data_IF_415096776158
#
_entry.id   IF_415096776158
#
_cell.length_a   1.000
_cell.length_b   1.000
_cell.length_c   1.000
_cell.angle_alpha   90.00
_cell.angle_beta   90.00
_cell.angle_gamma   90.00
#
_symmetry.space_group_name_H-M   'P 1'
#
loop_
_entity.id
_entity.type
_entity.pdbx_description
1 polymer ?
#
# COMPACT_ATOMS: atom_id res chain seq x y z
N UNK A 1 21.55 -5.55 32.99
CA UNK A 1 20.45 -6.26 32.46
C UNK A 1 19.39 -5.42 32.25
N UNK A 2 19.21 -5.14 30.76
CA UNK A 2 17.43 -4.43 30.24
C UNK A 2 16.60 -5.36 30.69
N UNK A 3 15.77 -4.61 31.61
CA UNK A 3 14.57 -5.82 31.87
C UNK A 3 13.76 -6.31 30.77
N UNK A 4 13.47 -7.33 30.72
CA UNK A 4 12.95 -8.21 29.45
C UNK A 4 11.57 -7.51 29.45
N UNK A 5 11.28 -7.10 27.79
CA UNK A 5 10.45 -6.28 27.30
C UNK A 5 8.93 -7.15 27.84
N UNK A 6 7.83 -6.74 28.36
CA UNK A 6 6.49 -7.11 29.19
C UNK A 6 5.49 -7.45 28.06
N UNK A 7 5.90 -7.96 27.09
CA UNK A 7 4.62 -8.55 25.96
C UNK A 7 3.18 -9.01 26.90
N UNK A 8 2.90 -9.05 28.12
CA UNK A 8 1.46 -9.21 28.98
C UNK A 8 1.13 -7.65 28.56
N UNK A 9 1.84 -6.26 29.15
CA UNK A 9 1.56 -5.03 29.42
C UNK A 9 1.18 -4.65 27.63
N UNK A 10 1.76 -5.03 26.38
CA UNK A 10 1.18 -4.61 25.19
C UNK A 10 0.00 -5.31 24.98
N UNK A 11 -0.12 -6.54 24.97
CA UNK A 11 -1.67 -7.14 24.84
C UNK A 11 -2.25 -6.94 25.57
N UNK A 12 -2.36 -6.47 26.99
CA UNK A 12 -3.17 -5.20 27.34
C UNK A 12 -3.72 -3.79 27.07
N UNK A 13 -2.77 -3.40 26.92
CA UNK A 13 -3.17 -1.71 25.94
C UNK A 13 -3.64 -2.40 25.03
N UNK A 14 -3.66 -3.23 23.87
CA UNK A 14 -4.10 -3.20 23.29
C UNK A 14 -5.93 -3.39 23.10
N UNK A 15 -5.77 -4.65 24.10
CA UNK A 15 -7.44 -4.46 24.46
C UNK A 15 -8.11 -3.55 25.18
N UNK A 16 -7.41 -3.04 26.75
CA UNK A 16 -8.08 -1.88 27.07
C UNK A 16 -8.01 -0.40 26.74
N UNK A 17 -7.10 -0.09 25.55
CA UNK A 17 -6.80 1.11 25.12
C UNK A 17 -7.08 1.39 23.95
N UNK A 18 -6.35 0.25 23.23
CA UNK A 18 -5.83 0.38 21.43
C UNK A 18 -7.34 -0.21 20.98
N UNK A 19 -7.99 -1.00 21.30
CA UNK A 19 -9.09 -1.68 20.04
C UNK A 19 -10.50 -0.84 20.47
N UNK A 20 -10.62 -0.31 21.64
CA UNK A 20 -11.74 1.27 21.34
C UNK A 20 -11.18 2.38 20.68
N UNK A 21 -10.55 3.10 20.16
CA UNK A 21 -10.00 4.16 20.02
C UNK A 21 -9.71 3.87 18.47
N UNK A 22 -8.92 2.76 18.60
CA UNK A 22 -8.99 1.82 16.93
C UNK A 22 -10.45 1.76 15.95
N UNK A 23 -11.29 1.33 16.72
CA UNK A 23 -13.15 1.52 16.65
C UNK A 23 -13.56 2.73 16.44
N UNK A 24 -13.12 3.94 17.05
CA UNK A 24 -13.74 5.18 16.92
C UNK A 24 -13.22 5.41 15.70
N UNK A 25 -11.64 5.60 15.33
CA UNK A 25 -11.28 5.80 14.18
C UNK A 25 -11.82 5.14 13.10
N UNK A 26 -12.01 4.05 13.22
CA UNK A 26 -12.80 3.17 12.26
C UNK A 26 -14.01 3.62 11.55
N UNK A 27 -14.93 4.52 12.47
CA UNK A 27 -16.41 4.90 12.32
C UNK A 27 -15.92 6.40 11.34
N UNK A 28 -14.67 6.90 11.65
CA UNK A 28 -14.37 8.17 11.00
C UNK A 28 -13.90 8.19 8.90
N UNK A 29 -14.71 8.33 8.36
CA UNK A 29 -14.67 8.02 6.76
C UNK A 29 -13.63 9.11 6.03
N UNK A 30 -12.68 8.81 6.79
CA UNK A 30 -11.24 10.19 6.10
C UNK A 30 -11.06 9.09 4.52
N UNK A 31 -11.32 9.71 3.78
CA UNK A 31 -11.05 8.97 2.72
C UNK A 31 -9.86 9.90 2.30
N UNK A 32 -9.11 9.35 1.10
CA UNK A 32 -7.74 9.90 0.53
C UNK A 32 -8.18 10.69 -0.59
N UNK A 33 -7.57 11.72 -0.52
CA UNK A 33 -7.66 13.20 -2.23
C UNK A 33 -8.43 12.46 -2.84
N UNK A 34 -7.58 11.33 -2.86
CA UNK A 34 -8.03 10.61 -4.84
C UNK A 34 -9.30 10.36 -5.13
N UNK A 35 -9.95 10.25 -3.90
CA UNK A 35 -11.83 9.33 -3.49
C UNK A 35 -12.26 10.49 -2.97
N UNK A 36 -11.81 11.48 -2.73
CA UNK A 36 -12.78 12.69 -2.17
C UNK A 36 -12.19 14.08 -2.53
N UNK A 37 -12.76 14.19 -3.75
CA UNK A 37 -12.42 16.08 -3.82
C UNK A 37 -12.47 16.81 -2.47
N UNK A 38 -13.25 17.03 -2.05
CA UNK A 38 -13.93 17.73 -1.36
C UNK A 38 -13.40 17.11 0.74
N UNK A 39 -12.24 16.60 0.21
CA UNK A 39 -11.76 16.23 2.24
C UNK A 39 -11.62 17.30 3.06
N UNK A 40 -11.44 18.54 2.39
CA UNK A 40 -10.83 19.64 2.99
C UNK A 40 -12.04 20.42 4.02
N UNK A 41 -12.88 20.25 2.99
CA UNK A 41 -14.15 20.67 3.33
C UNK A 41 -15.18 19.90 4.74
N UNK A 42 -14.56 18.69 4.00
CA UNK A 42 -15.69 17.59 5.07
C UNK A 42 -15.07 17.36 6.22
N UNK A 43 -13.34 17.62 6.47
CA UNK A 43 -12.96 17.68 7.67
C UNK A 43 -12.38 15.96 8.29
N UNK A 44 -12.95 14.86 7.50
CA UNK A 44 -12.73 13.77 7.84
C UNK A 44 -11.44 13.49 8.40
N UNK A 45 -10.56 13.57 7.54
CA UNK A 45 -8.91 13.50 7.65
C UNK A 45 -8.45 13.89 9.11
N UNK A 46 -9.07 15.30 9.06
CA UNK A 46 -8.82 16.38 10.54
C UNK A 46 -9.30 15.82 11.45
N UNK A 47 -10.27 15.19 11.44
CA UNK A 47 -10.87 14.86 12.50
C UNK A 47 -10.35 13.22 13.27
N UNK A 48 -9.52 12.42 12.15
CA UNK A 48 -9.18 11.33 12.25
C UNK A 48 -7.50 11.94 12.75
N UNK A 49 -6.95 12.59 12.38
CA UNK A 49 -5.51 13.31 13.12
C UNK A 49 -5.71 13.93 14.17
N UNK A 50 -6.76 14.51 14.79
CA UNK A 50 -7.03 15.10 16.29
C UNK A 50 -7.22 14.07 17.03
N UNK A 51 -8.37 13.17 16.83
CA UNK A 51 -8.32 11.69 17.37
C UNK A 51 -7.26 11.08 17.75
N UNK A 52 -6.37 10.48 16.79
CA UNK A 52 -5.26 9.87 17.29
C UNK A 52 -4.07 10.57 17.44
N UNK A 53 -3.85 12.35 17.99
CA UNK A 53 -3.27 13.07 18.34
C UNK A 53 -3.39 13.29 20.12
N UNK A 54 -4.92 13.46 20.51
CA UNK A 54 -5.62 13.14 21.39
C UNK A 54 -5.23 11.90 22.28
N UNK A 55 -5.22 10.86 21.74
CA UNK A 55 -5.23 9.51 22.14
C UNK A 55 -3.03 9.81 22.63
N UNK A 56 -2.21 9.93 21.44
CA UNK A 56 -1.18 9.76 22.08
C UNK A 56 -0.79 11.09 22.82
N UNK A 57 -1.41 11.71 23.27
CA UNK A 57 -1.09 12.97 24.51
C UNK A 57 -1.32 12.63 25.74
N UNK A 58 -2.72 11.33 25.57
CA UNK A 58 -3.33 10.24 26.70
C UNK A 58 -2.44 9.55 27.26
N UNK A 59 -1.49 8.74 26.66
CA UNK A 59 -0.53 7.79 26.94
C UNK A 59 0.57 8.38 27.57
N UNK A 60 1.25 9.68 26.68
CA UNK A 60 2.14 9.96 27.48
C UNK A 60 2.45 11.54 27.01
N UNK A 61 1.93 12.65 28.30
CA UNK A 61 2.17 14.21 27.77
C UNK A 61 3.18 14.75 27.81
N UNK A 62 4.61 13.81 27.24
CA UNK A 62 5.84 14.25 27.49
C UNK A 62 6.58 13.86 25.57
N UNK A 63 5.97 13.03 25.14
CA UNK A 63 5.65 13.15 23.68
C UNK A 63 5.52 14.16 23.00
N UNK A 64 5.96 14.71 22.16
CA UNK A 64 5.75 16.32 21.52
C UNK A 64 4.97 15.84 20.47
N UNK A 65 3.67 15.99 19.98
CA UNK A 65 2.73 15.89 19.00
C UNK A 65 1.94 16.75 18.30
N UNK A 66 2.24 16.46 16.91
CA UNK A 66 1.88 17.63 16.10
C UNK A 66 1.59 17.83 14.88
N UNK A 67 -0.11 18.20 14.69
CA UNK A 67 -0.44 17.90 13.53
C UNK A 67 0.37 19.30 12.60
N UNK A 68 0.82 18.70 11.74
CA UNK A 68 1.58 19.45 10.06
C UNK A 68 1.04 19.68 9.67
N UNK A 69 0.61 21.12 9.10
CA UNK A 69 -0.38 22.01 8.24
C UNK A 69 0.17 22.67 7.15
N UNK A 70 0.54 22.44 5.69
CA UNK A 70 0.41 22.92 4.47
C UNK A 70 -0.69 23.64 3.84
N UNK A 71 -0.80 24.56 3.45
CA UNK A 71 -2.03 25.49 2.31
C UNK A 71 -2.29 24.03 1.42
N UNK A 72 -3.10 24.04 1.14
CA UNK A 72 -4.08 23.05 0.22
C UNK A 72 -3.63 21.33 -0.08
N UNK A 73 -3.12 21.56 1.05
CA UNK A 73 -1.94 19.62 1.54
C UNK A 73 -2.97 18.99 2.45
N UNK A 74 -3.08 17.96 2.83
CA UNK A 74 -3.40 16.85 3.83
C UNK A 74 -2.91 16.73 5.04
N UNK A 75 -3.00 17.19 6.09
CA UNK A 75 -2.07 17.09 7.27
C UNK A 75 -0.94 15.65 7.50
N UNK A 76 -0.19 15.91 8.34
CA UNK A 76 0.74 14.52 8.88
C UNK A 76 0.61 14.85 10.79
N UNK A 77 0.50 14.03 10.89
CA UNK A 77 0.59 14.03 12.47
C UNK A 77 2.22 13.25 12.55
N UNK A 78 2.75 14.36 12.96
CA UNK A 78 4.21 14.11 13.74
C UNK A 78 4.22 13.80 15.41
N UNK A 79 5.25 12.77 15.94
CA UNK A 79 5.10 12.03 16.99
C UNK A 79 6.89 12.65 17.28
N UNK A 80 7.07 13.19 18.61
CA UNK A 80 8.34 13.73 18.35
C UNK A 80 8.76 13.02 20.15
N UNK A 81 9.63 11.78 20.39
CA UNK A 81 10.19 11.48 21.73
C UNK A 81 10.89 12.31 22.76
N UNK A 82 11.96 14.02 21.95
CA UNK A 82 12.48 14.55 22.04
C UNK A 82 13.87 14.19 22.59
N UNK A 83 14.45 12.52 22.21
CA UNK A 83 15.32 11.91 22.24
C UNK A 83 16.67 12.74 21.54
N UNK A 84 17.97 12.27 21.65
CA UNK A 84 19.14 13.03 20.73
C UNK A 84 19.87 11.56 19.60
N UNK A 85 20.17 12.31 18.96
CA UNK A 85 21.44 11.21 17.71
C UNK A 85 20.99 11.36 16.68
N UNK A 86 20.92 10.11 15.67
CA UNK A 86 20.01 10.09 14.33
C UNK A 86 19.03 9.45 15.02
N UNK A 87 17.68 9.70 14.16
CA UNK A 87 16.25 8.97 14.58
C UNK A 87 16.29 7.45 14.01
N UNK A 88 15.28 7.21 15.02
CA UNK A 88 14.27 5.98 13.88
C UNK A 88 13.62 6.46 13.83
N UNK A 89 12.58 6.41 12.06
CA UNK A 89 11.70 7.05 11.89
C UNK A 89 10.71 5.91 11.97
N UNK A 90 9.27 5.83 12.38
CA UNK A 90 8.07 4.79 12.56
C UNK A 90 7.32 5.48 11.30
N UNK A 91 6.73 5.01 10.09
CA UNK A 91 5.64 5.75 9.32
C UNK A 91 5.00 4.43 9.55
N UNK A 92 3.58 5.17 9.25
CA UNK A 92 1.99 4.48 8.29
C UNK A 92 1.30 5.69 8.07
N UNK A 93 0.38 5.68 8.08
CA UNK A 93 -1.01 6.15 7.40
C UNK A 93 -2.06 6.65 7.87
N UNK A 94 -3.00 7.24 7.73
CA UNK A 94 -4.15 7.66 8.62
C UNK A 94 -5.61 7.79 7.50
N UNK A 95 -5.51 8.14 5.76
CA UNK A 95 -6.06 8.32 5.05
C UNK A 95 -6.47 6.56 4.64
N UNK A 96 -7.80 6.59 4.01
CA UNK A 96 -8.88 5.52 3.52
C UNK A 96 -9.24 5.17 2.45
N UNK A 97 -8.66 4.18 2.07
CA UNK A 97 -9.53 3.43 0.88
C UNK A 97 -10.69 3.92 0.51
N UNK A 98 -11.62 4.01 -0.51
CA UNK A 98 -12.97 3.66 -0.71
C UNK A 98 -13.78 2.29 0.13
N UNK A 99 -15.32 2.35 0.47
CA UNK A 99 -15.93 0.78 0.85
C UNK A 99 -16.00 0.40 -0.92
N UNK A 100 -15.31 -0.45 -1.11
CA UNK A 100 -15.59 -0.95 -2.32
C UNK A 100 -16.11 -2.20 -2.52
N UNK A 101 -17.40 -2.67 -3.04
CA UNK A 101 -17.75 -3.92 -2.92
C UNK A 101 -19.06 -3.97 -1.93
N UNK A 102 -19.59 -4.97 -2.29
CA UNK A 102 -20.17 -5.55 -0.88
C UNK A 102 -20.16 -6.08 0.66
N UNK A 103 -20.34 -5.56 1.65
CA UNK A 103 -19.84 -5.83 2.57
C UNK A 103 -20.77 -7.20 3.34
N UNK A 104 -19.67 -8.33 3.71
CA UNK A 104 -21.06 -9.37 4.25
C UNK A 104 -21.92 -8.69 5.64
N UNK A 105 -23.29 -9.68 4.96
CA UNK A 105 -24.04 -9.03 6.37
C UNK A 105 -23.42 -8.78 7.73
N UNK A 106 -23.91 -7.67 8.17
CA UNK A 106 -23.65 -7.72 9.63
C UNK A 106 -22.03 -6.86 9.41
N UNK A 107 -21.65 -6.21 8.73
CA UNK A 107 -20.62 -6.03 9.01
C UNK A 107 -20.35 -4.65 7.72
N UNK A 108 -19.70 -3.54 8.28
CA UNK A 108 -20.11 -2.50 6.93
C UNK A 108 -18.43 -1.68 7.17
N UNK A 109 -18.65 -0.55 6.26
CA UNK A 109 -16.84 -0.09 6.20
C UNK A 109 -16.39 1.03 7.49
N UNK A 110 -17.29 1.56 7.78
CA UNK A 110 -17.99 2.45 9.45
C UNK A 110 -18.15 1.69 9.98
N UNK A 111 -18.38 0.62 10.43
CA UNK A 111 -19.34 -0.26 11.28
C UNK A 111 -18.05 -1.30 12.10
N UNK A 112 -17.01 -1.01 12.45
CA UNK A 112 -15.80 -1.62 13.23
C UNK A 112 -16.84 -3.04 13.79
N UNK A 113 -16.42 -4.32 13.77
CA UNK A 113 -16.98 -6.00 14.34
C UNK A 113 -15.92 -6.61 14.01
N UNK A 114 -15.71 -6.84 16.11
CA UNK A 114 -14.92 -7.72 15.99
C UNK A 114 -15.59 -8.84 16.51
N UNK A 115 -15.18 -10.02 15.80
CA UNK A 115 -15.16 -11.44 15.86
C UNK A 115 -14.18 -12.39 15.82
N UNK A 116 -13.78 -13.13 17.29
CA UNK A 116 -12.52 -13.61 17.31
C UNK A 116 -11.49 -12.75 17.85
N UNK A 117 -10.50 -13.46 16.99
CA UNK A 117 -9.20 -12.46 16.93
C UNK A 117 -9.51 -11.35 15.64
N UNK A 118 -10.25 -11.35 14.90
CA UNK A 118 -10.36 -10.50 13.71
C UNK A 118 -11.44 -8.96 14.30
N UNK A 119 -10.87 -8.05 14.03
CA UNK A 119 -11.61 -6.53 13.72
C UNK A 119 -11.83 -6.15 12.73
N UNK A 120 -13.40 -5.94 11.78
CA UNK A 120 -14.08 -5.84 10.70
C UNK A 120 -13.65 -4.90 10.61
N UNK A 121 -13.59 -3.66 9.27
CA UNK A 121 -13.91 -2.19 9.25
C UNK A 121 -12.75 -1.85 8.42
N UNK A 122 -12.95 -0.95 7.75
CA UNK A 122 -12.22 0.24 6.67
C UNK A 122 -11.39 0.69 7.02
N UNK A 123 -9.86 0.36 7.04
CA UNK A 123 -8.92 1.35 7.97
C UNK A 123 -8.51 0.45 9.31
N UNK A 124 -8.52 -0.71 9.56
CA UNK A 124 -8.16 -1.52 10.65
C UNK A 124 -7.24 -1.96 10.42
N UNK A 125 -6.86 -2.39 9.62
CA UNK A 125 -5.56 -3.16 8.93
C UNK A 125 -4.85 -2.20 8.05
N UNK A 126 -4.88 -1.38 7.53
CA UNK A 126 -4.25 -0.76 6.46
C UNK A 126 -4.73 0.32 6.40
N UNK A 127 -4.43 1.65 7.01
CA UNK A 127 -3.23 1.45 8.04
C UNK A 127 -3.39 1.98 9.48
N UNK A 128 -4.55 2.20 9.96
CA UNK A 128 -5.34 2.85 11.21
C UNK A 128 -4.23 2.37 12.66
N UNK A 129 -3.66 0.93 12.33
CA UNK A 129 -3.48 0.43 13.91
C UNK A 129 -2.35 0.84 13.96
N UNK A 130 -1.34 1.65 12.53
CA UNK A 130 0.02 1.72 12.91
C UNK A 130 0.61 2.27 13.99
N UNK A 131 -0.17 3.75 14.41
CA UNK A 131 0.06 5.06 14.87
C UNK A 131 0.03 4.11 16.77
N UNK A 132 -1.05 3.71 16.57
CA UNK A 132 -0.90 2.56 17.99
C UNK A 132 -0.29 1.79 18.16
N UNK A 133 0.01 1.10 17.51
CA UNK A 133 1.47 -0.12 17.40
C UNK A 133 2.75 0.78 17.39
N UNK A 134 3.18 2.39 16.93
CA UNK A 134 3.97 2.84 17.33
C UNK A 134 4.44 3.51 18.27
N UNK A 135 3.60 3.73 18.85
CA UNK A 135 3.40 4.54 20.10
C UNK A 135 3.17 4.00 21.28
N UNK A 136 2.95 2.93 21.00
CA UNK A 136 2.56 1.78 22.30
C UNK A 136 3.74 1.31 22.36
N UNK A 137 4.72 0.52 21.31
CA UNK A 137 5.96 0.22 20.72
C UNK A 137 7.19 0.94 21.73
N UNK A 138 6.90 2.02 21.12
CA UNK A 138 7.96 3.29 21.70
C UNK A 138 7.82 3.10 23.31
N UNK A 139 6.70 3.18 23.88
CA UNK A 139 6.69 3.58 25.19
C UNK A 139 6.89 1.76 26.11
N UNK A 140 6.67 0.69 25.38
CA UNK A 140 7.44 -0.36 25.81
C UNK A 140 8.52 -0.58 25.59
N UNK A 141 9.74 0.34 24.56
CA UNK A 141 10.92 0.04 24.77
C UNK A 141 11.14 0.76 25.46
N UNK A 142 10.96 1.93 26.88
CA UNK A 142 11.70 2.70 27.88
C UNK A 142 12.52 3.36 27.54
N UNK A 143 13.51 3.80 28.07
CA UNK A 143 14.44 4.89 27.99
C UNK A 143 15.29 4.35 27.34
N UNK A 144 16.52 5.04 26.50
CA UNK A 144 17.45 4.62 25.98
C UNK A 144 17.97 4.53 24.51
N UNK A 145 17.01 4.26 24.04
CA UNK A 145 16.20 4.16 22.44
C UNK A 145 16.98 5.43 21.67
N UNK A 146 17.13 6.34 22.45
CA UNK A 146 17.61 7.71 21.74
C UNK A 146 16.96 8.65 20.75
N UNK A 147 16.33 9.37 19.30
CA UNK A 147 15.17 10.26 19.04
C UNK A 147 14.93 8.47 18.38
N UNK A 148 13.67 9.04 18.74
CA UNK A 148 11.95 8.62 17.61
C UNK A 148 11.31 9.32 16.94
N UNK A 149 11.30 9.21 15.81
CA UNK A 149 10.08 10.04 15.33
C UNK A 149 9.08 9.19 14.46
N UNK A 150 7.61 9.11 14.98
CA UNK A 150 6.47 8.41 14.21
C UNK A 150 5.62 10.00 13.27
N UNK A 151 5.70 8.86 12.05
CA UNK A 151 5.04 10.32 11.15
C UNK A 151 4.18 9.57 10.47
N UNK A 152 3.01 10.06 10.34
CA UNK A 152 1.88 9.71 10.32
C UNK A 152 0.80 10.41 9.06
N UNK A 153 1.48 10.15 7.54
CA UNK A 153 0.40 10.83 6.13
C UNK A 153 -0.77 10.31 6.43
N UNK A 154 -1.55 11.33 5.92
CA UNK A 154 -3.32 11.36 5.09
C UNK A 154 -3.38 11.53 3.46
N UNK A 155 -2.72 10.44 2.76
CA UNK A 155 -2.46 10.71 1.36
C UNK A 155 -1.90 9.84 0.86
N UNK A 156 -1.43 8.71 1.80
CA UNK A 156 -0.81 7.06 1.31
C UNK A 156 -2.07 6.91 0.17
N UNK A 157 -2.85 6.98 -0.01
CA UNK A 157 -3.85 5.50 -0.45
C UNK A 157 -4.13 6.63 -2.10
N UNK A 158 -3.69 8.20 -1.81
CA UNK A 158 -3.57 8.44 -2.88
C UNK A 158 -2.02 8.78 -3.96
N UNK A 159 -0.87 7.82 -3.53
CA UNK A 159 0.54 7.66 -3.75
C UNK A 159 1.32 8.88 -2.73
N UNK A 160 0.95 9.33 -2.12
CA UNK A 160 1.67 10.24 -1.33
C UNK A 160 2.29 11.38 -1.70
N UNK A 161 1.15 12.11 -2.40
CA UNK A 161 1.52 13.46 -2.96
C UNK A 161 1.68 14.42 -2.19
N UNK A 162 1.49 14.50 -0.95
CA UNK A 162 1.84 15.55 0.22
C UNK A 162 3.17 15.33 0.99
N UNK A 163 3.53 14.23 1.20
CA UNK A 163 4.63 13.92 2.24
C UNK A 163 5.78 14.21 1.64
N UNK A 164 5.80 14.34 0.40
CA UNK A 164 7.39 15.07 0.26
C UNK A 164 7.93 16.56 0.59
N UNK A 165 6.70 17.22 0.16
CA UNK A 165 6.55 18.85 0.90
C UNK A 165 6.39 18.77 2.52
N UNK A 166 5.94 17.86 2.91
CA UNK A 166 5.68 18.00 4.99
C UNK A 166 7.50 17.17 5.16
N UNK A 167 7.95 16.68 4.70
CA UNK A 167 9.45 16.28 4.98
C UNK A 167 10.23 17.42 4.40
N UNK A 168 10.13 18.48 2.92
CA UNK A 168 10.88 19.63 2.23
C UNK A 168 10.76 20.66 4.12
N UNK A 169 9.18 20.43 4.23
CA UNK A 169 9.24 21.91 5.16
C UNK A 169 9.59 21.22 6.69
N UNK A 170 10.09 20.23 7.18
CA UNK A 170 10.59 19.66 8.75
C UNK A 170 12.06 20.02 8.58
N UNK A 171 12.67 19.73 7.16
CA UNK A 171 14.88 20.11 7.31
C UNK A 171 15.09 19.33 7.65
N UNK A 172 16.03 19.97 8.80
CA UNK A 172 16.74 19.29 9.59
C UNK A 172 16.19 18.58 10.87
N UNK A 173 15.02 18.56 11.25
CA UNK A 173 13.88 18.07 12.39
C UNK A 173 13.83 16.90 12.21
N UNK A 174 14.04 16.25 10.85
CA UNK A 174 13.87 14.72 10.52
C UNK A 174 15.29 14.41 10.76
N UNK A 175 16.40 14.77 10.63
CA UNK A 175 18.06 14.72 10.34
C UNK A 175 18.14 13.68 9.62
N UNK A 176 18.92 12.63 9.70
CA UNK A 176 19.65 11.52 8.84
C UNK A 176 18.95 10.00 9.57
N UNK A 177 17.45 9.50 9.34
CA UNK A 177 17.72 8.26 10.09
C UNK A 177 18.47 7.51 9.73
N UNK A 178 18.63 6.30 10.88
CA UNK A 178 19.42 4.94 10.70
C UNK A 178 18.66 4.17 10.62
N UNK A 179 17.24 4.38 10.87
CA UNK A 179 16.33 3.20 10.63
C UNK A 179 15.35 3.93 10.51
N UNK A 180 14.61 3.16 9.32
CA UNK A 180 12.90 3.14 8.90
C UNK A 180 12.30 2.23 9.40
N UNK A 181 11.17 1.94 10.10
CA UNK A 181 10.00 1.26 10.10
C UNK A 181 8.93 1.16 9.85
N UNK A 182 8.65 0.90 8.72
CA UNK A 182 7.14 1.12 7.59
C UNK A 182 6.90 -0.31 8.26
N UNK A 183 5.14 0.08 8.61
CA UNK A 183 4.33 -0.53 9.43
C UNK A 183 2.82 -1.11 8.35
N UNK A 184 2.89 -0.24 6.95
CA UNK A 184 2.53 -0.47 6.15
C UNK A 184 2.25 -1.35 5.17
N UNK A 185 2.58 -3.13 5.95
CA UNK A 185 2.73 -4.46 5.36
C UNK A 185 2.17 -5.27 5.46
N UNK A 186 2.56 -6.37 4.82
CA UNK A 186 2.22 -7.19 5.31
C UNK A 186 2.82 -9.01 4.85
N UNK A 187 2.26 -10.12 4.76
CA UNK A 187 3.03 -11.32 4.61
C UNK A 187 1.58 -12.41 4.15
N UNK A 188 2.79 -13.37 4.12
CA UNK A 188 2.29 -14.80 3.30
C UNK A 188 0.92 -15.82 4.27
N UNK A 189 1.50 -15.29 6.13
CA UNK A 189 0.64 -15.85 6.91
C UNK A 189 0.54 -15.17 8.22
N UNK A 190 -0.33 -15.42 9.22
CA UNK A 190 0.03 -15.16 10.16
C UNK A 190 0.62 -15.53 11.29
N UNK A 191 1.39 -16.49 10.73
CA UNK A 191 1.96 -17.43 11.92
C UNK A 191 3.60 -17.59 12.10
N UNK A 192 4.02 -15.92 11.81
CA UNK A 192 5.60 -15.56 11.90
C UNK A 192 5.17 -14.07 11.48
N UNK A 193 6.45 -13.29 11.98
CA UNK A 193 6.66 -11.75 11.50
C UNK A 193 7.06 -12.01 9.81
N UNK A 194 6.89 -11.18 8.89
CA UNK A 194 7.09 -10.75 7.72
C UNK A 194 7.79 -9.25 7.91
N UNK A 195 8.63 -9.61 6.34
CA UNK A 195 9.16 -8.33 5.80
C UNK A 195 9.41 -8.10 4.55
N UNK A 196 8.83 -7.24 4.19
CA UNK A 196 8.80 -6.89 3.24
C UNK A 196 10.01 -6.31 2.35
N UNK A 197 10.75 -6.90 0.96
CA UNK A 197 11.73 -6.78 0.99
C UNK A 197 11.64 -6.09 -0.82
N UNK A 198 10.82 -6.11 -1.32
CA UNK A 198 10.57 -5.32 -2.45
C UNK A 198 9.27 -4.88 -2.85
N UNK A 199 8.69 -3.68 -3.32
CA UNK A 199 7.66 -3.30 -3.73
C UNK A 199 7.27 -2.94 -5.21
N UNK A 200 6.62 -3.13 -6.16
CA UNK A 200 6.50 -3.04 -7.39
C UNK A 200 6.37 -1.42 -7.86
N UNK A 201 6.58 -0.68 -8.63
CA UNK A 201 6.25 0.38 -9.10
C UNK A 201 4.58 0.17 -9.82
N UNK A 202 3.85 1.33 -10.07
CA UNK A 202 2.78 1.72 -10.91
C UNK A 202 2.56 2.79 -11.54
N UNK A 203 2.33 2.38 -12.60
CA UNK A 203 1.56 3.50 -13.46
C UNK A 203 -0.14 3.56 -13.52
N UNK A 204 -0.64 4.75 -13.21
CA UNK A 204 -2.03 4.89 -13.57
C UNK A 204 -2.63 6.01 -14.83
N UNK A 205 -3.16 5.51 -15.90
CA UNK A 205 -3.74 5.99 -16.60
C UNK A 205 -4.69 6.00 -17.26
N UNK A 206 -5.35 7.19 -17.81
CA UNK A 206 -6.59 7.29 -18.38
C UNK A 206 -6.59 7.31 -20.11
N UNK A 207 -6.83 6.56 -20.87
CA UNK A 207 -6.78 6.44 -22.03
C UNK A 207 -8.11 6.44 -22.95
N UNK A 208 -8.39 7.53 -23.53
CA UNK A 208 -9.44 7.73 -24.19
C UNK A 208 -9.24 7.75 -25.85
N UNK A 209 -10.34 7.76 -26.37
CA UNK A 209 -9.88 7.17 -27.88
C UNK A 209 -11.24 7.90 -28.57
N UNK A 210 -11.21 9.01 -29.03
CA UNK A 210 -12.66 9.84 -29.67
C UNK A 210 -12.30 9.34 -31.35
N UNK A 211 -13.57 8.76 -31.91
CA UNK A 211 -13.83 8.94 -33.33
C UNK A 211 -14.84 9.54 -33.99
N UNK A 212 -15.73 10.08 -33.27
CA UNK A 212 -17.01 10.53 -33.40
C UNK A 212 -17.19 11.91 -32.92
N UNK A 213 -18.01 12.80 -33.54
CA UNK A 213 -18.83 13.90 -32.19
C UNK A 213 -19.85 13.56 -31.57
N UNK A 214 -20.62 13.05 -32.01
CA UNK A 214 -21.85 12.07 -31.72
C UNK A 214 -21.80 11.37 -31.62
N UNK A 215 -22.65 10.16 -31.44
CA UNK A 215 -23.08 8.80 -31.52
C UNK A 215 -24.11 8.55 -32.06
N UNK A 216 -24.07 7.55 -33.32
CA UNK A 216 -24.91 7.02 -34.69
C UNK A 216 -25.09 5.71 -34.37
N UNK A 217 -26.15 5.58 -35.48
CA UNK A 217 -26.93 4.27 -35.47
C UNK A 217 -26.01 3.12 -36.00
N UNK A 218 -25.56 2.34 -35.36
CA UNK A 218 -24.54 1.03 -35.57
C UNK A 218 -24.87 0.62 -37.09
N UNK A 219 -25.90 0.21 -37.33
CA UNK A 219 -25.89 -0.31 -38.93
C UNK A 219 -25.46 0.72 -39.88
N UNK A 220 -25.46 2.07 -39.37
CA UNK A 220 -24.80 3.36 -40.77
C UNK A 220 -23.60 3.47 -40.52
N UNK A 221 -22.88 3.09 -38.89
CA UNK A 221 -21.44 3.72 -38.96
C UNK A 221 -20.94 2.24 -38.93
N UNK A 222 -21.14 1.00 -38.58
CA UNK A 222 -20.50 -0.25 -38.48
C UNK A 222 -20.28 -0.68 -39.97
N UNK A 223 -18.67 -0.78 -40.05
CA UNK A 223 -18.01 -1.24 -40.95
C UNK A 223 -17.36 -0.18 -42.08
N UNK A 224 -17.55 1.28 -41.58
CA UNK A 224 -17.30 2.60 -41.96
C UNK A 224 -16.35 3.33 -41.10
N UNK A 225 -17.38 3.53 -40.16
CA UNK A 225 -16.17 4.20 -38.94
C UNK A 225 -15.33 3.02 -37.70
N UNK A 226 -13.92 3.25 -37.82
CA UNK A 226 -13.43 2.00 -36.62
C UNK A 226 -14.05 2.76 -35.20
N UNK A 227 -14.90 1.51 -34.51
CA UNK A 227 -15.01 1.49 -32.66
C UNK A 227 -13.63 1.75 -31.86
N UNK A 228 -14.09 3.14 -31.36
CA UNK A 228 -13.20 3.39 -30.21
C UNK A 228 -12.62 2.30 -29.30
N UNK A 229 -13.84 1.44 -28.71
CA UNK A 229 -13.49 0.37 -27.96
C UNK A 229 -12.20 -0.68 -29.02
N UNK A 230 -12.51 -0.76 -30.40
CA UNK A 230 -11.37 -1.60 -31.14
C UNK A 230 -10.18 -1.20 -31.18
N UNK A 231 -10.14 0.44 -31.16
CA UNK A 231 -8.76 0.79 -31.16
C UNK A 231 -8.25 0.77 -30.16
N UNK A 232 -9.14 1.07 -28.61
CA UNK A 232 -8.55 0.68 -27.20
C UNK A 232 -7.50 -0.86 -26.95
N UNK A 233 -8.45 -2.03 -27.78
CA UNK A 233 -8.48 -3.13 -27.82
C UNK A 233 -7.13 -3.50 -28.39
N UNK A 234 -6.80 -2.97 -29.33
CA UNK A 234 -5.56 -2.74 -30.32
C UNK A 234 -4.17 -2.36 -29.70
N UNK A 235 -4.55 -1.51 -28.97
CA UNK A 235 -3.35 -0.44 -28.18
C UNK A 235 -3.51 -1.70 -26.91
N UNK A 236 -4.48 -2.35 -26.14
CA UNK A 236 -3.83 -3.30 -25.15
C UNK A 236 -3.03 -4.46 -25.85
N UNK A 237 -3.44 -5.29 -27.17
CA UNK A 237 -2.72 -5.69 -27.32
C UNK A 237 -1.25 -5.54 -27.85
N UNK A 238 -0.91 -4.36 -27.47
CA UNK A 238 0.42 -3.68 -28.20
C UNK A 238 1.21 -3.48 -26.93
N UNK A 239 0.38 -3.49 -25.93
CA UNK A 239 1.12 -3.56 -24.37
C UNK A 239 1.34 -5.12 -23.96
N UNK A 240 0.38 -5.81 -24.00
CA UNK A 240 0.51 -6.95 -23.44
C UNK A 240 -0.11 -8.13 -24.23
N UNK A 241 0.34 -9.48 -24.43
CA UNK A 241 -0.08 -10.74 -24.96
C UNK A 241 -1.44 -10.82 -24.37
N UNK A 242 -2.76 -10.96 -24.91
CA UNK A 242 -3.65 -11.26 -24.68
C UNK A 242 -3.79 -12.84 -24.52
N UNK A 243 -3.48 -13.96 -24.61
CA UNK A 243 -2.96 -15.42 -24.51
C UNK A 243 -2.23 -15.26 -22.83
N UNK A 244 -1.56 -14.33 -22.82
CA UNK A 244 -0.25 -14.74 -21.64
C UNK A 244 -0.42 -14.05 -20.23
N UNK A 245 -1.49 -12.73 -20.75
CA UNK A 245 -1.39 -11.63 -20.07
C UNK A 245 0.43 -10.92 -19.44
N UNK A 246 1.58 -11.40 -20.80
CA UNK A 246 2.96 -11.05 -20.26
C UNK A 246 2.75 -9.37 -20.92
N UNK A 247 3.73 -8.88 -20.29
CA UNK A 247 3.71 -7.46 -21.05
C UNK A 247 5.24 -7.60 -22.37
N UNK A 248 4.51 -6.60 -23.22
CA UNK A 248 5.49 -6.65 -24.75
C UNK A 248 6.50 -5.47 -24.45
N UNK A 249 6.40 -4.85 -23.83
CA UNK A 249 7.36 -3.65 -23.38
C UNK A 249 8.54 -3.54 -23.35
N UNK A 250 10.18 -3.88 -23.39
CA UNK A 250 10.95 -4.20 -23.04
C UNK A 250 11.22 -3.11 -21.94
N UNK A 251 10.70 -2.14 -21.99
CA UNK A 251 11.19 -1.10 -20.75
C UNK A 251 10.45 -1.13 -19.73
N UNK A 252 9.34 -1.97 -19.50
CA UNK A 252 8.14 -2.12 -18.60
C UNK A 252 9.11 -3.56 -17.96
N UNK A 253 9.87 -4.33 -18.54
CA UNK A 253 10.18 -5.78 -17.99
C UNK A 253 11.39 -5.82 -16.81
N UNK A 254 11.52 -4.73 -16.71
CA UNK A 254 13.29 -4.50 -15.70
C UNK A 254 14.38 -5.69 -16.21
N UNK A 255 15.04 -5.57 -15.07
CA UNK A 255 16.22 -6.90 -15.34
C UNK A 255 16.10 -8.25 -14.83
N UNK A 256 14.64 -8.39 -14.32
CA UNK A 256 14.49 -9.84 -13.50
C UNK A 256 14.98 -9.54 -12.25
N UNK A 257 14.33 -10.81 -11.35
CA UNK A 257 14.23 -11.46 -10.23
C UNK A 257 15.75 -11.32 -10.00
N UNK A 258 16.49 -10.51 -8.59
CA UNK A 258 17.86 -11.30 -8.51
C UNK A 258 17.89 -12.49 -7.80
N UNK A 259 18.81 -13.04 -8.10
CA UNK A 259 19.08 -14.35 -7.65
C UNK A 259 18.52 -14.60 -5.99
N UNK A 260 19.00 -13.97 -5.34
CA UNK A 260 18.62 -13.71 -3.63
C UNK A 260 17.43 -13.99 -3.36
N UNK A 261 16.16 -12.72 -3.95
CA UNK A 261 15.05 -13.18 -3.95
C UNK A 261 14.52 -14.17 -4.24
N UNK A 262 14.63 -14.64 -5.33
CA UNK A 262 14.21 -15.91 -6.13
C UNK A 262 14.62 -16.99 -5.21
N UNK A 263 15.92 -17.36 -4.71
CA UNK A 263 15.96 -18.46 -4.23
C UNK A 263 15.06 -18.45 -2.61
N UNK A 264 14.78 -17.44 -1.72
CA UNK A 264 13.95 -16.87 -0.54
C UNK A 264 12.39 -17.62 -1.14
N UNK A 265 11.88 -17.15 -2.49
CA UNK A 265 10.83 -17.17 -2.81
C UNK A 265 10.63 -18.90 -2.66
N UNK A 266 11.51 -19.83 -3.40
CA UNK A 266 11.51 -20.79 -3.35
C UNK A 266 11.10 -21.68 -2.50
N UNK A 267 11.90 -20.74 -1.22
CA UNK A 267 11.72 -21.84 -0.27
C UNK A 267 10.30 -21.28 0.81
N UNK A 268 9.49 -20.56 0.22
CA UNK A 268 8.27 -19.62 1.05
C UNK A 268 7.00 -19.97 -0.13
N UNK A 269 7.28 -20.89 -1.39
CA UNK A 269 6.22 -20.52 -2.80
C UNK A 269 5.15 -21.57 -2.18
N UNK A 270 5.16 -22.73 -1.21
CA UNK A 270 4.22 -23.42 -0.81
C UNK A 270 2.88 -22.98 0.46
N UNK A 271 3.93 -21.94 1.18
CA UNK A 271 3.06 -20.64 1.96
C UNK A 271 1.95 -20.27 1.28
N UNK A 272 2.40 -19.61 0.11
CA UNK A 272 1.12 -19.06 -0.73
C UNK A 272 -0.14 -19.85 -1.00
N UNK A 273 -1.53 -19.00 0.03
CA UNK A 273 -2.47 -20.08 -0.34
C UNK A 273 -3.19 -19.57 -1.32
N UNK A 274 -3.14 -20.07 -2.75
CA UNK A 274 -4.43 -19.68 -4.13
C UNK A 274 -5.70 -19.65 -3.39
N UNK A 275 -5.80 -20.40 -2.45
CA UNK A 275 -7.72 -20.22 -1.47
C UNK A 275 -7.85 -18.67 -0.79
N UNK A 276 -6.70 -17.97 -0.72
CA UNK A 276 -7.23 -16.65 -0.04
C UNK A 276 -6.90 -15.67 -1.40
N UNK A 277 -6.86 -16.27 -2.38
CA UNK A 277 -7.67 -15.49 -3.92
C UNK A 277 -9.07 -15.82 -4.03
N UNK A 278 -9.86 -14.47 -3.88
CA UNK A 278 -11.34 -15.08 -4.17
C UNK A 278 -11.83 -15.14 -5.40
N UNK A 279 -10.70 -16.46 -6.31
CA UNK A 279 -12.12 -16.81 -7.23
C UNK A 279 -12.61 -17.33 -7.60
N UNK A 280 -13.18 -17.35 -8.95
CA UNK A 280 -14.50 -18.12 -9.23
C UNK A 280 -13.87 -20.06 -9.27
N UNK A 281 -14.68 -20.67 -8.63
CA UNK A 281 -14.61 -21.75 -9.18
C UNK A 281 -14.54 -22.43 -10.52
N UNK A 282 -12.67 -23.44 -10.89
CA UNK A 282 -12.71 -23.87 -12.08
C UNK A 282 -11.89 -22.59 -12.88
N UNK A 283 -11.24 -21.57 -12.22
CA UNK A 283 -10.50 -20.33 -12.84
C UNK A 283 -9.16 -21.09 -13.02
N UNK A 284 -8.66 -21.23 -13.94
CA UNK A 284 -6.92 -21.30 -14.41
C UNK A 284 -6.30 -20.47 -14.22
N UNK A 285 -5.13 -20.30 -13.28
CA UNK A 285 -4.25 -19.16 -12.56
C UNK A 285 -3.06 -18.95 -13.72
N UNK A 286 -3.13 -17.65 -14.35
CA UNK A 286 -1.79 -16.96 -15.72
C UNK A 286 -0.89 -18.44 -15.07
N UNK A 287 -0.20 -18.41 -13.57
CA UNK A 287 1.08 -18.92 -13.48
C UNK A 287 0.25 -20.35 -12.42
N UNK A 288 0.89 -21.11 -13.08
CA UNK A 288 0.77 -23.17 -12.70
C UNK A 288 1.45 -22.83 -11.27
N UNK A 289 2.51 -22.60 -11.93
CA UNK A 289 3.91 -23.24 -11.11
C UNK A 289 3.47 -22.14 -9.52
N UNK A 290 3.72 -22.58 -8.38
CA UNK A 290 3.65 -21.81 -7.15
C UNK A 290 5.19 -20.81 -6.93
N UNK A 291 6.62 -20.92 -7.79
CA UNK A 291 7.49 -20.31 -7.65
C UNK A 291 6.99 -19.15 -8.52
N UNK A 292 7.01 -19.12 -9.61
CA UNK A 292 7.04 -18.41 -11.06
C UNK A 292 5.70 -17.30 -10.72
N UNK A 293 4.45 -18.07 -9.67
CA UNK A 293 3.18 -17.09 -9.49
C UNK A 293 3.48 -16.01 -8.28
N UNK A 294 4.13 -16.57 -7.06
CA UNK A 294 5.17 -15.09 -6.51
C UNK A 294 5.86 -14.53 -7.24
N UNK A 295 6.98 -15.19 -8.17
CA UNK A 295 8.07 -14.52 -9.03
C UNK A 295 7.19 -12.92 -9.82
N UNK A 296 5.87 -13.61 -10.20
CA UNK A 296 5.05 -12.63 -11.22
C UNK A 296 4.23 -11.74 -10.00
N UNK A 297 3.55 -11.99 -9.12
CA UNK A 297 2.88 -11.32 -7.97
C UNK A 297 3.92 -10.13 -7.43
N UNK A 298 5.08 -10.49 -7.36
CA UNK A 298 6.26 -9.67 -6.65
C UNK A 298 7.42 -8.77 -7.18
N UNK A 299 7.57 -9.58 -8.51
CA UNK A 299 8.47 -9.32 -9.91
C UNK A 299 8.08 -9.04 -11.22
N UNK A 300 7.16 -9.08 -11.61
CA UNK A 300 6.19 -9.65 -12.95
C UNK A 300 5.75 -8.19 -13.08
N UNK A 301 6.04 -7.38 -13.81
CA UNK A 301 4.97 -6.46 -14.79
C UNK A 301 3.70 -7.05 -15.20
N UNK A 302 2.57 -6.23 -14.80
CA UNK A 302 1.24 -6.24 -14.97
C UNK A 302 0.30 -5.14 -15.28
N UNK A 303 -0.44 -5.71 -16.30
CA UNK A 303 -1.37 -4.95 -16.95
C UNK A 303 -2.67 -4.71 -16.51
N UNK A 304 -3.43 -3.89 -15.88
CA UNK A 304 -5.20 -4.01 -15.17
C UNK A 304 -5.87 -3.01 -15.68
N UNK A 305 -7.45 -3.25 -16.41
CA UNK A 305 -8.25 -2.19 -16.55
C UNK A 305 -9.28 -2.46 -15.46
N UNK A 306 -9.13 -0.97 -15.15
CA UNK A 306 -9.32 -1.00 -13.24
C UNK A 306 -10.93 0.00 -13.38
N UNK A 307 -10.53 0.67 -14.94
CA UNK A 307 -12.00 1.63 -15.02
C UNK A 307 -12.37 1.21 -16.58
N UNK A 308 -13.83 1.98 -16.74
CA UNK A 308 -14.47 2.35 -18.20
C UNK A 308 -15.19 3.58 -18.37
N UNK A 309 -15.29 4.17 -19.35
CA UNK A 309 -16.22 5.35 -19.70
C UNK A 309 -17.03 5.09 -21.01
N UNK A 310 -17.83 5.36 -21.40
CA UNK A 310 -18.29 5.38 -22.34
C UNK A 310 -19.17 4.07 -23.09
N UNK A 311 -19.37 3.24 -22.20
CA UNK A 311 -19.84 1.60 -22.18
C UNK A 311 -20.74 1.50 -21.15
N UNK A 312 -22.11 1.64 -21.63
CA UNK A 312 -23.20 2.18 -20.70
C UNK A 312 -23.61 0.19 -20.12
N UNK A 313 -24.15 0.29 -19.31
CA UNK A 313 -25.06 -1.14 -18.83
C UNK A 313 -24.93 -1.79 -19.61
N UNK A 314 -25.81 -2.93 -19.87
CA UNK A 314 -25.86 -3.75 -21.13
C UNK A 314 -27.76 -3.42 -21.08
N UNK A 315 -28.43 -3.15 -20.38
CA UNK A 315 -29.71 -2.79 -19.92
C UNK A 315 -29.67 -1.40 -20.79
N UNK A 316 -28.46 -0.68 -20.72
CA UNK A 316 -29.30 0.97 -21.49
C UNK A 316 -28.28 1.18 -22.39
N UNK A 317 -28.05 -0.08 -23.45
CA UNK A 317 -26.87 -0.08 -24.03
C UNK A 317 -28.51 -0.48 -25.22
N UNK A 318 -28.17 0.90 -26.63
CA UNK A 318 -28.87 0.61 -27.85
C UNK A 318 -28.30 0.64 -29.33
N UNK A 319 -28.87 0.25 -29.79
CA UNK A 319 -28.00 0.28 -31.41
C UNK A 319 -27.30 1.24 -31.96
N UNK A 320 -26.09 2.10 -31.20
CA UNK A 320 -25.06 3.47 -31.43
C UNK A 320 -24.16 2.84 -31.17
N UNK A 321 -23.15 3.41 -32.56
CA UNK A 321 -21.85 3.26 -32.14
C UNK A 321 -21.55 4.50 -31.58
N UNK A 322 -20.43 4.11 -30.58
CA UNK A 322 -20.13 5.22 -29.61
C UNK A 322 -18.95 6.16 -29.99
N UNK A 323 -19.44 7.57 -29.58
CA UNK A 323 -18.55 8.48 -29.88
C UNK A 323 -16.76 8.46 -29.38
N UNK A 324 -17.46 7.68 -28.46
CA UNK A 324 -15.89 7.57 -27.76
C UNK A 324 -15.80 6.58 -26.71
N UNK A 325 -14.61 6.05 -26.31
CA UNK A 325 -14.30 4.99 -25.45
C UNK A 325 -13.20 5.46 -24.24
N UNK A 326 -13.19 5.54 -23.07
CA UNK A 326 -12.02 6.20 -22.16
C UNK A 326 -11.76 4.41 -21.36
N UNK A 327 -10.64 4.10 -21.07
CA UNK A 327 -10.34 2.95 -20.09
C UNK A 327 -8.76 3.51 -19.47
N UNK A 328 -9.35 3.41 -17.72
CA UNK A 328 -7.97 3.42 -17.17
C UNK A 328 -7.51 2.18 -16.67
N UNK A 329 -6.03 2.29 -17.27
CA UNK A 329 -4.91 1.40 -17.25
C UNK A 329 -4.45 1.54 -16.01
N UNK A 330 -4.09 0.15 -15.37
CA UNK A 330 -3.21 0.52 -14.26
C UNK A 330 -1.94 -0.72 -14.00
N UNK A 331 -0.73 -0.42 -14.35
CA UNK A 331 0.45 -1.15 -14.93
C UNK A 331 1.26 -0.90 -13.50
N UNK A 332 1.42 -2.44 -13.25
CA UNK A 332 2.54 -2.96 -12.16
C UNK A 332 3.77 -2.95 -12.86
N UNK A 333 4.50 -2.19 -12.06
CA UNK A 333 6.21 -2.36 -12.80
C UNK A 333 7.26 -2.75 -11.84
N UNK A 334 8.29 -4.11 -12.37
CA UNK A 334 9.28 -4.61 -11.21
C UNK A 334 9.74 -3.27 -10.47
N UNK A 335 10.05 -4.03 -9.22
CA UNK A 335 10.89 -2.76 -8.43
C UNK A 335 12.20 -2.10 -8.87
N UNK A 336 12.73 -2.53 -9.70
CA UNK A 336 13.92 -2.30 -10.70
C UNK A 336 13.74 -1.04 -11.47
N UNK A 337 12.52 -1.04 -12.01
CA UNK A 337 11.90 -0.15 -13.52
C UNK A 337 11.98 1.06 -13.18
N UNK A 338 12.46 1.82 -13.56
CA UNK A 338 11.89 3.70 -13.43
C UNK A 338 10.78 3.31 -14.08
N UNK A 339 10.38 4.11 -13.09
CA UNK A 339 8.81 4.80 -13.60
C UNK A 339 8.73 5.84 -14.46
N UNK A 340 9.92 6.91 -14.35
CA UNK A 340 9.59 8.11 -15.84
C UNK A 340 10.03 7.11 -16.89
N UNK A 341 10.92 5.92 -17.27
CA UNK A 341 11.34 5.56 -18.58
C UNK A 341 10.11 4.96 -18.64
N UNK A 342 9.57 3.82 -18.03
CA UNK A 342 8.46 3.01 -18.23
C UNK A 342 6.64 3.91 -18.54
N UNK A 343 6.39 5.02 -18.12
CA UNK A 343 5.70 5.80 -18.76
C UNK A 343 5.74 6.34 -20.07
N UNK A 344 7.00 7.03 -20.58
CA UNK A 344 7.24 7.62 -21.59
C UNK A 344 7.11 6.43 -22.82
N UNK A 345 7.70 5.47 -22.55
CA UNK A 345 7.02 3.90 -23.10
C UNK A 345 5.83 3.33 -23.19
N UNK A 346 4.97 3.69 -22.29
CA UNK A 346 3.60 3.19 -22.40
C UNK A 346 2.76 4.40 -23.48
N UNK A 347 3.23 5.93 -22.87
CA UNK A 347 2.58 6.68 -23.53
C UNK A 347 3.00 6.53 -25.36
N UNK A 348 4.17 6.79 -25.42
CA UNK A 348 4.85 5.88 -27.07
C UNK A 348 3.93 4.74 -27.53
N UNK A 349 3.60 3.76 -26.64
CA UNK A 349 3.00 2.67 -27.28
C UNK A 349 1.75 3.18 -27.80
N UNK A 350 1.09 3.83 -26.31
CA UNK A 350 -0.36 4.21 -27.08
C UNK A 350 -1.16 5.20 -28.15
N UNK A 351 0.08 6.07 -28.63
CA UNK A 351 0.31 7.06 -29.58
C UNK A 351 0.11 5.72 -30.90
N UNK A 352 -1.34 5.47 -31.33
CA UNK A 352 -1.15 5.01 -32.91
C UNK A 352 -1.74 6.43 -33.86
N UNK A 353 -1.22 5.63 -34.94
CA UNK A 353 -1.69 6.44 -36.43
C UNK A 353 -3.09 5.76 -36.48
N UNK A 354 -3.96 6.25 -36.01
CA UNK A 354 -5.31 5.63 -36.67
C UNK A 354 -6.53 6.56 -37.57
N UNK A 355 -5.58 7.87 -37.00
CA UNK A 355 -6.72 8.93 -37.88
C UNK A 355 -7.58 9.09 -36.33
N UNK A 356 -7.78 8.66 -35.31
CA UNK A 356 -8.61 8.97 -34.30
C UNK A 356 -8.10 9.85 -33.57
N UNK A 357 -8.73 10.46 -32.31
CA UNK A 357 -7.99 11.05 -31.54
C UNK A 357 -7.33 10.56 -30.26
N UNK A 358 -6.67 10.16 -29.55
CA UNK A 358 -5.96 9.54 -28.49
C UNK A 358 -5.62 10.21 -27.85
N UNK A 359 -6.17 10.66 -26.09
CA UNK A 359 -5.83 11.90 -24.79
C UNK A 359 -5.50 10.81 -24.01
N UNK A 360 -4.77 10.60 -23.23
CA UNK A 360 -3.82 10.38 -22.27
C UNK A 360 -4.11 11.08 -21.40
N UNK A 361 -4.41 10.71 -19.99
CA UNK A 361 -4.12 11.56 -18.18
C UNK A 361 -3.33 10.49 -17.69
N UNK A 362 -2.35 10.97 -17.63
CA UNK A 362 -1.16 9.84 -16.61
C UNK A 362 -1.65 10.53 -15.26
N UNK A 363 -2.36 9.91 -14.43
CA UNK A 363 -2.40 10.21 -12.92
C UNK A 363 -1.22 9.99 -11.81
N UNK A 364 -0.57 8.81 -12.10
CA UNK A 364 0.26 8.96 -11.74
C UNK A 364 1.29 7.85 -11.90
N UNK A 365 2.86 7.96 -11.89
CA UNK A 365 4.15 6.77 -12.08
C UNK A 365 4.66 7.16 -11.08
N UNK A 366 4.73 5.64 -9.99
CA UNK A 366 5.13 5.07 -8.51
C UNK A 366 6.48 4.38 -8.85
N UNK A 367 7.44 5.13 -8.19
CA UNK A 367 8.71 3.94 -8.26
C UNK A 367 8.59 3.01 -7.40
N UNK A 368 8.73 2.02 -8.11
CA UNK A 368 9.53 0.67 -7.08
C UNK A 368 10.13 0.53 -5.98
N UNK A 369 10.51 -0.27 -5.10
CA UNK A 369 11.41 -0.12 -4.17
C UNK A 369 12.22 -1.60 -3.96
N UNK A 370 13.61 -2.30 -3.88
CA UNK A 370 13.60 -3.09 -3.05
C UNK A 370 14.86 -2.53 -2.02
N UNK A 371 14.19 -2.91 -0.86
CA UNK A 371 14.79 -3.10 0.33
C UNK A 371 16.88 -3.21 0.36
N UNK A 372 17.32 -2.24 0.96
CA UNK A 372 18.58 -2.35 1.46
C UNK A 372 18.86 -3.92 2.13
N UNK A 373 20.10 -4.71 2.10
CA UNK A 373 20.44 -5.47 2.51
C UNK A 373 20.28 -4.81 4.28
N UNK A 374 19.35 -6.21 4.99
CA UNK A 374 19.48 -5.98 6.41
C UNK A 374 20.49 -6.25 6.82
N UNK A 375 21.19 -5.29 8.41
CA UNK A 375 22.04 -5.26 8.98
C UNK A 375 21.45 -6.56 9.97
N UNK A 376 22.64 -7.33 10.13
CA UNK A 376 23.19 -8.52 10.64
C UNK A 376 22.06 -8.40 12.27
N UNK A 377 22.70 -7.52 13.32
CA UNK A 377 21.73 -6.79 14.63
C UNK A 377 20.44 -7.28 14.22
N UNK A 378 20.08 -6.39 13.33
CA UNK A 378 18.67 -6.30 12.88
C UNK A 378 18.21 -7.75 12.59
N UNK A 379 18.67 -8.02 11.73
CA UNK A 379 18.12 -9.45 11.70
C UNK A 379 18.35 -10.93 12.37
N UNK A 380 18.90 -10.40 13.61
CA UNK A 380 18.92 -11.00 14.56
C UNK A 380 18.01 -11.27 15.62
N UNK A 381 17.69 -9.30 16.13
CA UNK A 381 16.57 -8.68 16.40
C UNK A 381 15.23 -9.63 16.18
N UNK A 382 14.90 -9.44 14.70
CA UNK A 382 13.58 -9.62 13.82
C UNK A 382 13.34 -11.29 14.05
N UNK A 383 14.79 -12.06 14.13
CA UNK A 383 14.62 -13.36 14.26
C UNK A 383 14.23 -13.71 16.13
N UNK A 384 14.83 -13.33 17.04
CA UNK A 384 14.38 -13.54 18.14
C UNK A 384 12.67 -13.26 18.51
N UNK A 385 12.63 -12.05 18.15
CA UNK A 385 11.12 -11.56 18.15
C UNK A 385 10.14 -12.45 17.42
N UNK A 386 10.52 -12.96 16.23
CA UNK A 386 9.39 -13.78 15.97
C UNK A 386 9.42 -15.37 16.62
N UNK A 387 10.74 -15.61 16.71
CA UNK A 387 10.56 -16.88 16.89
C UNK A 387 9.83 -17.07 18.38
N UNK A 388 10.25 -15.68 19.46
CA UNK A 388 8.93 -15.27 20.84
C UNK A 388 8.34 -15.55 20.52
N UNK A 389 7.29 -15.29 19.52
CA UNK A 389 5.65 -14.63 19.89
C UNK A 389 5.29 -15.28 18.61
N UNK A 390 5.85 -16.30 17.62
CA UNK A 390 5.58 -17.67 16.76
C UNK A 390 6.12 -18.80 17.04
N UNK A 391 7.25 -19.19 17.53
CA UNK A 391 8.06 -19.96 17.51
C UNK A 391 8.61 -20.61 16.29
N UNK A 392 8.89 -19.43 14.94
CA UNK A 392 9.32 -19.53 14.08
C UNK A 392 9.91 -18.55 13.64
N UNK A 393 10.69 -18.21 12.63
CA UNK A 393 12.02 -17.54 12.08
C UNK A 393 11.15 -16.60 11.29
N UNK A 394 11.66 -15.07 10.89
CA UNK A 394 10.63 -14.45 10.37
C UNK A 394 10.58 -14.83 8.92
N UNK A 395 9.74 -14.64 7.70
CA UNK A 395 9.90 -14.39 6.94
C UNK A 395 10.58 -13.59 5.85
N UNK A 396 10.07 -12.97 4.74
CA UNK A 396 10.93 -11.98 3.82
C UNK A 396 10.19 -12.72 2.51
N UNK A 397 9.79 -11.49 2.10
CA UNK A 397 8.45 -11.35 0.95
C UNK A 397 8.89 -10.12 -0.21
N UNK A 398 8.86 -10.22 -1.14
CA UNK A 398 8.19 -8.93 -1.99
C UNK A 398 7.06 -8.78 -1.96
N UNK A 399 6.15 -7.28 -2.29
CA UNK A 399 4.90 -7.32 -2.33
C UNK A 399 4.57 -6.54 -3.73
N UNK A 400 3.14 -6.85 -3.66
CA UNK A 400 2.30 -6.55 -5.20
C UNK A 400 2.03 -4.76 -5.24
N UNK A 401 1.78 -4.02 -4.33
CA UNK A 401 2.08 -2.85 -4.04
C UNK A 401 3.15 -1.92 -3.70
N UNK A 402 2.82 -0.72 -3.80
CA UNK A 402 3.64 0.57 -4.13
C UNK A 402 3.55 1.05 -2.84
N UNK A 403 4.64 1.60 -2.00
CA UNK A 403 4.73 2.73 -1.07
C UNK A 403 5.85 3.82 -1.58
N UNK A 404 5.32 5.03 -2.27
CA UNK A 404 6.57 5.58 -2.84
C UNK A 404 7.11 6.00 -2.11
N UNK A 405 6.85 6.83 -1.02
CA UNK A 405 7.52 7.35 -0.47
C UNK A 405 9.03 6.42 0.85
N UNK A 406 9.20 5.19 0.50
CA UNK A 406 10.18 3.88 0.87
C UNK A 406 11.68 4.02 0.04
N UNK A 407 10.68 4.81 -1.74
CA UNK A 407 11.81 4.66 -2.45
C UNK A 407 12.46 6.12 -2.87
N UNK A 408 11.57 7.52 -1.98
CA UNK A 408 11.87 8.38 -1.74
C UNK A 408 13.15 8.58 -0.89
N UNK A 409 12.60 8.07 0.86
CA UNK A 409 13.30 7.91 1.46
C UNK A 409 14.91 7.23 1.45
N UNK A 410 14.86 6.25 1.12
CA UNK A 410 16.29 5.35 0.79
C UNK A 410 16.76 6.11 -0.62
N UNK A 411 16.34 7.15 -1.21
CA UNK A 411 17.19 8.00 -2.28
C UNK A 411 17.76 9.01 -2.10
N UNK A 412 17.00 9.64 -0.72
CA UNK A 412 17.03 10.86 -0.31
C UNK A 412 18.39 10.08 1.20
N UNK A 413 18.40 9.40 1.63
CA UNK A 413 19.14 9.02 2.68
C UNK A 413 20.04 7.27 2.71
N UNK A 414 20.79 7.59 1.73
CA UNK A 414 21.51 6.44 1.44
C UNK A 414 22.62 5.59 2.87
N UNK A 415 22.65 4.71 3.02
CA UNK A 415 22.76 4.08 4.09
C UNK A 415 21.65 3.52 5.46
N UNK A 416 20.87 4.33 4.90
CA UNK A 416 19.70 4.16 6.51
C UNK A 416 19.28 2.45 6.33
N UNK A 417 18.69 1.73 7.37
CA UNK A 417 18.43 0.62 7.09
C UNK A 417 16.94 0.83 7.22
N UNK A 418 16.06 -0.03 6.56
CA UNK A 418 14.96 -0.16 6.28
C UNK A 418 13.86 -1.71 7.33
N UNK A 419 12.93 -1.78 7.86
CA UNK A 419 11.83 -2.97 8.33
C UNK A 419 11.08 -2.17 7.70
N UNK A 420 10.21 -3.48 6.34
CA UNK A 420 8.93 -2.83 5.84
C UNK A 420 8.15 -3.73 6.59
N UNK A 421 7.08 -4.38 7.40
CA UNK A 421 6.34 -4.94 8.04
C UNK A 421 4.93 -4.62 8.45
N UNK A 422 4.23 -5.44 8.80
CA UNK A 422 2.97 -5.07 9.29
C UNK A 422 2.09 -6.16 9.21
N UNK A 423 0.67 -6.04 9.14
CA UNK A 423 -0.46 -6.56 9.77
C UNK A 423 -1.52 -7.40 8.39
N UNK A 424 -1.19 -6.74 7.63
CA UNK A 424 -1.65 -7.32 6.18
C UNK A 424 -1.71 -8.99 5.89
N UNK A 425 -2.35 -9.84 5.65
CA UNK A 425 -2.08 -11.56 5.74
C UNK A 425 -3.19 -12.30 4.85
N UNK A 426 -3.40 -13.20 4.96
CA UNK A 426 -4.69 -13.76 4.10
C UNK A 426 -5.87 -13.17 4.31
N UNK A 427 -6.98 -13.38 3.57
CA UNK A 427 -8.08 -12.64 3.63
C UNK A 427 -8.05 -11.60 4.83
N UNK A 428 -7.09 -10.50 4.64
CA UNK A 428 -7.20 -9.39 5.19
C UNK A 428 -8.05 -8.30 4.31
N UNK A 429 -7.91 -8.59 3.19
CA UNK A 429 -8.96 -7.99 1.97
C UNK A 429 -8.65 -6.15 2.32
N UNK A 430 -7.63 -5.44 2.28
CA UNK A 430 -7.37 -4.12 2.22
C UNK A 430 -7.67 -3.73 0.90
N UNK A 431 -7.88 -2.43 0.75
CA UNK A 431 -9.29 -1.99 -0.37
C UNK A 431 -10.20 -2.95 -1.03
N UNK A 432 -10.29 -4.01 -0.45
CA UNK A 432 -11.79 -4.55 -0.71
C UNK A 432 -12.89 -4.59 0.15
N UNK A 433 -14.23 -5.51 0.13
CA UNK A 433 -14.91 -5.34 1.39
C UNK A 433 -14.11 -6.28 2.19
N UNK A 434 -15.51 -6.08 3.82
CA UNK A 434 -14.57 -6.99 4.72
C UNK A 434 -13.04 -7.25 5.16
N UNK A 435 -12.56 -6.18 5.00
CA UNK A 435 -11.01 -5.55 5.46
C UNK A 435 -11.06 -5.86 6.84
N UNK A 436 -10.51 -6.91 7.26
CA UNK A 436 -9.97 -7.11 8.80
C UNK A 436 -8.52 -7.40 9.14
N UNK A 437 -8.26 -6.17 10.74
CA UNK A 437 -7.21 -6.46 11.48
C UNK A 437 -7.05 -8.01 11.99
N UNK A 438 -6.13 -8.38 11.67
CA UNK A 438 -5.72 -9.71 12.61
C UNK A 438 -4.93 -9.47 14.33
N UNK A 439 -6.03 -8.91 14.71
CA UNK A 439 -5.29 -8.65 16.68
C UNK A 439 -3.96 -9.39 17.46
N UNK A 440 -4.04 -10.11 17.01
CA UNK A 440 -2.62 -11.16 17.25
C UNK A 440 -1.38 -10.80 16.95
N UNK A 441 -1.34 -10.52 15.36
CA UNK A 441 -0.71 -9.76 14.72
C UNK A 441 0.17 -8.36 14.97
N UNK A 442 -1.15 -7.78 14.90
CA UNK A 442 -0.74 -6.42 15.28
C UNK A 442 -0.33 -6.39 16.51
N UNK A 443 -0.25 -7.19 17.95
CA UNK A 443 0.14 -7.41 19.11
C UNK A 443 2.05 -7.25 19.07
N UNK A 444 1.91 -8.51 17.69
CA UNK A 444 3.55 -9.12 17.49
C UNK A 444 4.11 -7.94 16.74
N UNK A 445 3.70 -7.26 16.17
CA UNK A 445 3.84 -6.03 15.12
C UNK A 445 4.72 -4.99 16.16
N UNK A 446 3.50 -4.92 17.30
CA UNK A 446 3.87 -3.75 18.35
C UNK A 446 5.57 -4.54 19.36
N UNK A 447 4.98 -5.48 19.54
CA UNK A 447 6.67 -6.22 19.59
C UNK A 447 7.35 -5.99 19.37
N UNK A 448 7.51 -5.95 18.12
CA UNK A 448 8.66 -5.91 16.99
C UNK A 448 9.24 -4.44 16.84
N UNK A 449 8.09 -3.58 17.31
CA UNK A 449 8.68 -2.14 17.25
C UNK A 449 9.63 -1.71 18.32
N UNK A 450 8.78 -2.47 19.27
CA UNK A 450 9.24 -2.28 20.56
C UNK A 450 11.10 -2.40 20.69
N UNK A 451 11.29 -4.12 20.44
CA UNK A 451 12.53 -4.47 20.68
C UNK A 451 13.23 -3.82 19.42
N UNK A 452 12.74 -3.91 18.33
CA UNK A 452 13.80 -2.55 17.14
C UNK A 452 14.60 -1.59 17.77
N UNK A 453 13.50 -0.86 18.36
CA UNK A 453 13.54 0.70 19.06
C UNK A 453 14.85 0.49 19.87
N UNK A 454 14.97 -1.18 21.11
CA UNK A 454 15.83 -1.23 21.94
C UNK A 454 16.88 -1.25 21.40
N UNK A 455 17.14 -2.61 20.26
CA UNK A 455 18.05 -2.70 19.41
C UNK A 455 18.89 -1.74 18.65
N UNK A 456 18.46 -0.90 18.30
CA UNK A 456 18.63 0.18 17.68
C UNK A 456 19.39 1.70 18.38
N UNK A 457 19.84 1.05 19.55
CA UNK A 457 20.75 2.30 20.31
C UNK A 457 22.37 1.88 19.61
#
# INVERSE_FOLDING_TARGET
MTDALDAAAIDAAWEDRILPTLCEYTRIPCLSPAYDADWAERGAIVEAAELLASWVRHQDAALHTEILRLPGRTPVLLIDNGGSGEPVVVYGHMDKQPPLGEWRSGLGPYEPVREGDLLYGRGTADDGYSTFAAVTGLLAAGGGHGRVLILIEASEESGSPDLLAHLANLGGRIGTPRLVICLDSGGLSFDRLWLTTSLRGNIVADVRVDVLTEGIHSGQGGGVVPSSFRILRRILSGIEDEATGRILLPELLGAGIPESHRANIETLADEFSVSAVPAVEGLHLLEPDPVDRLVARTWGAALEVTGADGLPKPRDGGNVLRPSTTLKLSLRLPPDVDAQTASDALISAIRTDEGAHIAIDLEAAAQGWVAPPLDAGLAATLSAVSKKRFGRDFGSIGEGGSIPFLADLQKGFPGTQFVATGVLGPHSNAHGPNESLHIPMAKAVTYAVAELLRSAT
#
